data_IF_313390445489
#
_entry.id   IF_313390445489
#
_cell.length_a   1.000
_cell.length_b   1.000
_cell.length_c   1.000
_cell.angle_alpha   90.00
_cell.angle_beta   90.00
_cell.angle_gamma   90.00
#
_symmetry.space_group_name_H-M   'P 1'
#
loop_
_entity.id
_entity.type
_entity.pdbx_description
1 polymer ?
#
# COMPACT_ATOMS: atom_id res chain seq x y z
N UNK A 1 30.58 -13.27 15.77
CA UNK A 1 29.78 -13.41 14.51
C UNK A 1 28.85 -12.20 14.33
N UNK A 2 29.01 -11.79 13.39
CA UNK A 2 27.92 -10.08 13.38
C UNK A 2 26.27 -10.57 12.82
N UNK A 3 25.57 -10.46 13.50
CA UNK A 3 24.31 -10.95 12.94
C UNK A 3 23.68 -9.93 11.73
N UNK A 4 24.06 -10.91 10.60
CA UNK A 4 23.64 -10.61 8.99
C UNK A 4 22.06 -10.23 8.92
N UNK A 5 21.45 -11.12 9.83
CA UNK A 5 19.84 -10.94 9.95
C UNK A 5 19.27 -9.92 10.17
N UNK A 6 19.71 -9.00 10.88
CA UNK A 6 19.20 -7.54 11.97
C UNK A 6 19.55 -6.32 11.12
N UNK A 7 19.81 -6.39 9.15
CA UNK A 7 19.89 -4.96 9.27
C UNK A 7 18.36 -4.33 8.98
N UNK A 8 17.77 -3.33 9.93
CA UNK A 8 16.98 -2.10 9.30
C UNK A 8 16.79 -1.62 8.52
N UNK A 9 16.19 -0.98 7.74
CA UNK A 9 15.91 0.02 6.69
C UNK A 9 14.29 0.15 5.71
N UNK A 10 13.59 -0.77 6.57
CA UNK A 10 12.11 -0.43 6.28
C UNK A 10 11.41 0.48 7.06
N UNK A 11 10.74 1.74 6.67
CA UNK A 11 9.97 2.68 7.65
C UNK A 11 8.55 2.57 6.67
N UNK A 12 7.47 3.25 8.01
CA UNK A 12 6.53 3.07 7.61
C UNK A 12 6.02 4.84 8.01
N UNK A 13 5.22 5.10 6.96
CA UNK A 13 4.74 6.54 7.69
C UNK A 13 3.46 6.20 8.27
N UNK A 14 3.64 7.18 9.24
CA UNK A 14 2.35 6.85 10.26
C UNK A 14 1.71 8.12 11.37
N UNK A 15 1.02 8.69 11.50
CA UNK A 15 0.53 10.54 12.33
C UNK A 15 1.69 11.27 12.17
N UNK A 16 2.18 11.34 10.92
CA UNK A 16 2.89 12.57 10.55
C UNK A 16 4.57 12.04 10.60
N UNK A 17 4.59 10.76 10.95
CA UNK A 17 6.46 10.28 11.61
C UNK A 17 6.77 9.31 10.62
N UNK A 18 7.92 9.21 10.52
CA UNK A 18 8.40 7.96 10.02
C UNK A 18 9.15 7.02 10.83
N UNK A 19 8.02 5.94 11.09
CA UNK A 19 8.65 4.67 12.14
C UNK A 19 9.34 3.75 11.45
N UNK A 20 10.21 2.82 11.90
CA UNK A 20 11.29 1.88 11.32
C UNK A 20 10.36 0.60 11.74
N UNK A 21 10.40 -0.55 10.76
CA UNK A 21 10.13 -1.79 11.31
C UNK A 21 11.00 -2.65 11.67
N UNK A 22 11.23 -3.02 12.67
CA UNK A 22 12.13 -4.10 13.33
C UNK A 22 12.05 -5.53 12.43
N UNK A 23 12.77 -6.00 11.87
CA UNK A 23 12.96 -7.01 11.36
C UNK A 23 12.95 -8.36 12.30
N UNK A 24 12.31 -9.26 12.05
CA UNK A 24 11.96 -10.59 13.38
C UNK A 24 12.67 -11.32 12.54
N UNK A 25 13.24 -12.79 13.14
CA UNK A 25 13.49 -13.66 12.92
C UNK A 25 12.12 -14.71 12.16
N UNK A 26 12.08 -15.14 11.50
CA UNK A 26 11.32 -16.02 10.80
C UNK A 26 9.68 -15.49 10.50
N UNK A 27 10.04 -13.88 10.57
CA UNK A 27 8.69 -13.34 10.11
C UNK A 27 8.56 -12.90 8.78
N UNK A 28 7.28 -12.70 8.45
CA UNK A 28 7.05 -11.50 7.09
C UNK A 28 6.38 -10.56 7.57
N UNK A 29 6.53 -9.16 6.81
CA UNK A 29 5.95 -7.79 7.10
C UNK A 29 5.04 -7.98 5.87
N UNK A 30 3.62 -7.45 6.52
CA UNK A 30 2.85 -7.60 5.46
C UNK A 30 2.05 -6.02 5.43
N UNK A 31 2.05 -5.69 4.46
CA UNK A 31 1.23 -4.15 4.10
C UNK A 31 0.05 -4.31 3.56
N UNK A 32 -0.64 -3.47 3.89
CA UNK A 32 -2.19 -2.99 2.67
C UNK A 32 -1.48 -2.59 1.50
N UNK A 33 -2.22 -2.89 0.45
CA UNK A 33 -2.24 -1.99 -1.04
C UNK A 33 -3.32 -1.21 -1.58
N UNK A 34 -3.54 -0.30 -2.33
CA UNK A 34 -4.53 0.48 -2.92
C UNK A 34 -5.63 -0.20 -3.07
N UNK A 35 -5.76 -1.46 -3.46
CA UNK A 35 -6.71 -2.57 -4.05
C UNK A 35 -7.67 -2.66 -3.37
N UNK A 36 -6.75 -3.20 -1.59
CA UNK A 36 -7.85 -3.85 -0.55
C UNK A 36 -8.39 -2.46 -0.09
N UNK A 37 -7.41 -1.01 0.02
CA UNK A 37 -7.96 0.24 0.78
C UNK A 37 -9.17 0.37 -0.11
N UNK A 38 -9.49 0.30 -1.10
CA UNK A 38 -10.52 0.80 -2.10
C UNK A 38 -11.79 -0.54 -2.27
N UNK A 39 -11.26 -1.73 -1.96
CA UNK A 39 -12.31 -2.97 -1.69
C UNK A 39 -13.04 -2.28 -0.26
N UNK A 40 -12.18 -2.34 0.96
CA UNK A 40 -12.75 -1.65 2.33
C UNK A 40 -13.17 -0.86 2.24
N UNK A 41 -13.29 -0.03 1.14
CA UNK A 41 -14.10 0.98 1.35
C UNK A 41 -13.38 2.55 2.02
N UNK A 42 -11.91 2.57 2.42
CA UNK A 42 -11.29 3.28 3.22
C UNK A 42 -11.22 2.61 4.35
N UNK A 43 -11.82 1.45 4.84
CA UNK A 43 -11.64 1.46 6.52
C UNK A 43 -9.55 0.66 6.43
N UNK A 44 -9.28 0.48 6.06
CA UNK A 44 -7.68 -0.35 5.60
C UNK A 44 -7.49 0.91 4.56
N UNK A 45 -6.00 1.21 5.52
CA UNK A 45 -5.30 2.49 4.75
C UNK A 45 -3.99 1.46 4.03
N UNK A 46 -3.58 1.61 2.51
CA UNK A 46 -2.48 1.89 1.97
C UNK A 46 -1.56 2.42 2.76
N UNK A 47 -0.29 1.98 3.07
CA UNK A 47 0.62 2.32 3.93
C UNK A 47 1.99 2.98 3.21
N UNK A 48 1.75 4.06 3.30
CA UNK A 48 3.24 4.76 2.73
C UNK A 48 4.71 4.22 3.59
N UNK A 49 5.88 3.63 2.45
CA UNK A 49 6.80 3.25 3.09
C UNK A 49 7.96 3.44 2.34
N UNK A 50 8.83 3.54 3.13
CA UNK A 50 10.20 3.51 2.26
C UNK A 50 11.19 2.84 2.67
N UNK A 51 12.22 2.39 1.83
CA UNK A 51 13.37 2.04 2.41
C UNK A 51 14.72 2.89 2.38
N UNK A 52 15.26 2.90 3.59
CA UNK A 52 16.31 3.95 3.99
C UNK A 52 17.43 2.74 3.90
N UNK A 53 18.53 4.00 3.20
CA UNK A 53 20.29 3.17 3.45
C UNK A 53 21.12 3.46 4.29
N UNK A 54 21.89 2.66 4.62
CA UNK A 54 22.70 3.21 5.74
C UNK A 54 24.26 3.11 5.63
N UNK A 55 25.32 3.36 5.99
CA UNK A 55 26.69 3.03 5.65
C UNK A 55 27.72 1.91 6.24
N UNK A 56 26.74 0.98 6.78
CA UNK A 56 27.81 0.14 7.77
C UNK A 56 27.34 -1.20 7.02
N UNK A 57 26.23 -1.59 6.39
CA UNK A 57 26.25 -2.95 6.43
C UNK A 57 24.71 -3.20 5.10
N UNK A 58 25.12 -3.59 3.93
CA UNK A 58 24.28 -4.31 3.13
C UNK A 58 22.90 -4.71 3.75
N UNK A 59 21.33 -4.77 2.66
CA UNK A 59 20.64 -5.28 3.11
C UNK A 59 20.03 -5.81 1.78
N UNK A 60 19.72 -6.76 2.00
CA UNK A 60 18.70 -7.82 0.77
C UNK A 60 17.52 -7.73 1.39
N UNK A 61 15.91 -7.94 0.50
CA UNK A 61 15.23 -8.20 0.71
C UNK A 61 14.19 -8.69 -0.25
N UNK A 62 13.27 -9.29 -0.16
CA UNK A 62 12.70 -9.70 -0.83
C UNK A 62 10.72 -9.55 -0.93
N UNK A 63 10.53 -8.93 -1.79
CA UNK A 63 8.63 -8.71 -1.46
C UNK A 63 8.00 -9.16 -2.54
N UNK A 64 6.89 -9.57 -2.13
CA UNK A 64 5.96 -10.75 -2.95
C UNK A 64 4.72 -9.60 -3.39
N UNK A 65 3.83 -8.81 -4.17
CA UNK A 65 2.83 -9.27 -4.59
C UNK A 65 2.05 -9.37 -4.79
N UNK A 66 0.81 -9.11 -4.35
CA UNK A 66 -0.61 -10.14 -4.39
C UNK A 66 -1.36 -8.97 -5.45
N UNK A 67 -1.59 -8.95 -6.93
CA UNK A 67 -2.17 -8.03 -7.62
C UNK A 67 -3.54 -8.47 -8.05
N UNK A 68 -4.11 -7.97 -8.60
CA UNK A 68 -5.47 -8.56 -9.23
C UNK A 68 -5.40 -8.79 -10.83
N UNK A 69 -5.72 -9.65 -11.50
CA UNK A 69 -5.95 -9.75 -13.08
C UNK A 69 -6.29 -8.38 -13.58
N UNK A 70 -5.56 -7.75 -14.53
CA UNK A 70 -5.59 -6.28 -15.59
C UNK A 70 -7.09 -6.44 -16.13
N UNK A 71 -8.19 -7.53 -16.14
CA UNK A 71 -9.80 -6.97 -16.16
C UNK A 71 -10.25 -7.03 -15.27
N UNK A 72 -9.86 -7.43 -13.59
CA UNK A 72 -10.58 -7.65 -12.62
C UNK A 72 -11.24 -6.24 -12.65
N UNK A 73 -12.68 -6.26 -11.80
CA UNK A 73 -13.31 -4.86 -11.62
C UNK A 73 -13.32 -4.64 -10.28
N UNK A 74 -12.28 -3.94 -9.86
CA UNK A 74 -12.15 -3.28 -8.57
C UNK A 74 -13.26 -2.25 -7.99
N UNK A 75 -13.69 -2.57 -7.00
CA UNK A 75 -15.09 -1.50 -6.30
C UNK A 75 -14.78 -1.90 -5.00
N UNK A 76 -15.71 -0.95 -4.02
CA UNK A 76 -16.26 -1.21 -2.44
C UNK A 76 -16.96 -2.15 -2.68
N UNK A 77 -16.72 -2.88 -1.71
CA UNK A 77 -17.27 -4.01 -1.28
C UNK A 77 -18.73 -3.26 -0.50
N UNK A 78 -19.69 -3.93 -1.06
CA UNK A 78 -21.16 -3.43 -0.75
C UNK A 78 -21.40 -3.79 0.92
N UNK A 79 -20.85 -4.77 1.22
CA UNK A 79 -21.10 -4.97 2.85
C UNK A 79 -20.77 -3.32 3.54
N UNK A 80 -19.72 -3.07 3.18
CA UNK A 80 -18.89 -1.79 3.73
C UNK A 80 -19.24 -0.81 3.49
N UNK A 81 -20.29 -0.38 2.85
CA UNK A 81 -21.33 1.00 2.74
C UNK A 81 -22.09 1.10 3.21
N UNK A 82 -22.36 2.21 3.69
CA UNK A 82 -23.81 2.51 4.82
C UNK A 82 -23.54 3.57 5.01
N UNK A 83 -24.52 4.57 5.44
CA UNK A 83 -24.85 5.66 5.81
C UNK A 83 -24.14 6.83 6.42
N UNK A 84 -23.40 5.54 7.75
CA UNK A 84 -22.04 6.44 8.44
C UNK A 84 -20.99 5.69 7.64
N UNK A 85 -20.83 5.23 6.41
CA UNK A 85 -19.50 5.07 5.86
C UNK A 85 -20.20 5.20 4.40
N UNK A 86 -20.37 5.98 3.37
CA UNK A 86 -20.76 6.33 2.32
C UNK A 86 -19.70 6.00 1.24
N UNK A 87 -19.87 5.85 0.15
CA UNK A 87 -19.40 4.92 -1.04
C UNK A 87 -18.12 6.16 -1.58
N UNK A 88 -16.48 5.66 -1.46
CA UNK A 88 -16.02 6.61 -1.32
C UNK A 88 -15.57 6.66 -2.91
N UNK A 89 -15.63 5.16 -3.33
CA UNK A 89 -14.90 5.15 -4.54
C UNK A 89 -15.81 4.67 -5.65
N UNK A 90 -15.25 4.58 -7.20
CA UNK A 90 -16.06 4.24 -8.36
C UNK A 90 -15.39 2.93 -8.54
N UNK A 91 -16.61 1.68 -9.42
CA UNK A 91 -15.91 1.02 -9.92
C UNK A 91 -14.70 1.29 -10.92
N UNK A 92 -14.18 0.39 -11.34
CA UNK A 92 -12.77 0.90 -12.31
C UNK A 92 -12.06 -0.54 -12.82
N UNK A 93 -11.34 -1.03 -14.24
CA UNK A 93 -10.38 -2.42 -14.34
C UNK A 93 -8.92 -1.74 -13.66
N UNK A 94 -8.90 -3.00 -12.84
CA UNK A 94 -7.24 -3.12 -12.26
C UNK A 94 -5.94 -2.27 -13.35
N UNK A 95 -6.88 -2.51 -14.23
CA UNK A 95 -5.62 -2.04 -15.52
C UNK A 95 -5.07 -0.78 -15.83
N UNK A 96 -6.79 -0.37 -15.26
CA UNK A 96 -6.79 1.70 -15.20
C UNK A 96 -5.74 2.28 -14.03
N UNK A 97 -6.34 1.44 -13.33
CA UNK A 97 -5.17 2.04 -11.74
C UNK A 97 -3.92 1.83 -12.19
N UNK A 98 -3.63 0.72 -12.43
CA UNK A 98 -1.99 0.73 -12.98
C UNK A 98 -1.46 0.98 -14.13
N UNK A 99 -2.26 1.30 -15.24
CA UNK A 99 -1.61 2.40 -15.76
C UNK A 99 -1.75 4.32 -15.17
N UNK A 100 -2.25 4.19 -14.04
CA UNK A 100 -2.56 5.78 -13.19
C UNK A 100 -1.36 5.66 -12.49
N UNK A 101 -1.27 4.93 -11.88
CA UNK A 101 -0.08 4.29 -10.96
C UNK A 101 1.13 4.70 -11.39
N UNK A 102 1.35 3.91 -12.55
CA UNK A 102 3.02 3.99 -13.49
C UNK A 102 2.91 5.39 -13.89
N UNK A 103 2.18 6.37 -14.39
CA UNK A 103 2.04 7.69 -14.76
C UNK A 103 2.37 8.44 -13.51
N UNK A 104 1.91 8.35 -12.74
CA UNK A 104 2.24 9.20 -11.31
C UNK A 104 3.08 9.07 -10.15
N UNK A 105 3.78 7.75 -11.05
CA UNK A 105 5.36 7.59 -10.08
C UNK A 105 4.86 6.98 -8.32
N UNK A 106 3.41 6.53 -8.44
CA UNK A 106 2.74 5.53 -7.07
C UNK A 106 2.68 7.31 -6.13
N UNK A 107 2.55 8.17 -6.39
CA UNK A 107 2.18 9.69 -5.59
C UNK A 107 1.28 9.63 -4.91
N UNK A 108 1.17 9.14 -3.78
CA UNK A 108 0.04 8.30 -3.01
C UNK A 108 -1.16 9.41 -3.26
N UNK A 109 -0.97 10.91 -2.91
CA UNK A 109 -2.27 11.61 -2.61
C UNK A 109 -2.83 12.39 -4.53
N UNK A 110 -1.90 11.44 -5.15
CA UNK A 110 -2.77 11.73 -6.86
C UNK A 110 -3.29 10.13 -7.41
N UNK A 111 -2.86 8.93 -6.89
CA UNK A 111 -2.77 8.01 -7.66
C UNK A 111 -4.36 7.42 -7.69
N UNK A 112 -5.35 7.81 -6.20
CA UNK A 112 -6.69 7.81 -5.92
C UNK A 112 -7.38 9.03 -6.87
N UNK A 113 -7.20 9.93 -7.11
CA UNK A 113 -7.93 11.13 -7.19
C UNK A 113 -9.10 10.42 -8.29
N UNK A 114 -8.27 9.65 -9.47
CA UNK A 114 -9.26 9.30 -10.40
C UNK A 114 -10.51 8.83 -10.37
N UNK A 115 -10.58 8.02 -9.34
CA UNK A 115 -11.43 6.54 -8.57
C UNK A 115 -12.00 7.21 -7.70
N UNK A 116 -11.58 8.06 -6.73
CA UNK A 116 -12.73 8.44 -5.50
C UNK A 116 -13.92 9.66 -6.44
N UNK A 117 -15.04 9.10 -5.58
CA UNK A 117 -15.96 10.13 -6.08
C UNK A 117 -16.04 11.33 -5.31
N UNK A 118 -16.37 12.07 -6.57
CA UNK A 118 -16.41 13.97 -6.13
C UNK A 118 -17.72 13.64 -4.85
N UNK A 119 -16.65 14.77 -4.02
CA UNK A 119 -17.84 15.10 -3.30
C UNK A 119 -18.82 16.58 -3.95
#
# INVERSE_FOLDING_TARGET
MADFTRCNGLQVFKDGEWIGVEPLPNALVVNIGYQLQIISNGKLKCAEHRAVTNSRSARTSAAFFFTPSPDCLIKPAGALINASNPQLYKAFQYKEFFTNYAMKQGQTDIVLEPFKLQA
#
